data_IF_464996897411
#
_entry.id   IF_464996897411
#
_cell.length_a   1.000
_cell.length_b   1.000
_cell.length_c   1.000
_cell.angle_alpha   90.00
_cell.angle_beta   90.00
_cell.angle_gamma   90.00
#
_symmetry.space_group_name_H-M   'P 1'
#
loop_
_entity.id
_entity.type
_entity.pdbx_description
1 polymer ?
#
# COMPACT_ATOMS: atom_id res chain seq x y z
N UNK A 1 -32.49 7.07 -29.20
CA UNK A 1 -31.61 8.17 -28.22
C UNK A 1 -30.73 7.57 -27.60
N UNK A 2 -29.51 7.36 -28.15
CA UNK A 2 -28.27 6.73 -27.53
C UNK A 2 -28.23 7.32 -26.22
N UNK A 3 -28.01 6.85 -25.30
CA UNK A 3 -28.14 7.14 -23.86
C UNK A 3 -26.69 7.59 -23.86
N UNK A 4 -26.24 8.41 -23.71
CA UNK A 4 -24.58 8.84 -23.24
C UNK A 4 -24.69 7.98 -22.03
N UNK A 5 -23.18 6.81 -21.91
CA UNK A 5 -23.09 6.61 -20.96
C UNK A 5 -22.16 7.15 -20.49
N UNK A 6 -22.76 7.80 -18.85
CA UNK A 6 -21.47 8.34 -18.22
C UNK A 6 -20.29 7.66 -17.66
N UNK A 7 -19.21 8.47 -18.03
CA UNK A 7 -18.05 7.59 -18.11
C UNK A 7 -17.65 7.50 -16.47
N UNK A 8 -17.24 6.42 -15.68
CA UNK A 8 -16.40 6.32 -14.15
C UNK A 8 -15.67 7.60 -14.26
N UNK A 9 -15.25 8.47 -13.46
CA UNK A 9 -14.49 9.41 -13.20
C UNK A 9 -13.93 9.44 -11.56
N UNK A 10 -12.82 9.67 -11.30
CA UNK A 10 -12.16 9.21 -9.68
C UNK A 10 -12.33 10.40 -9.12
N UNK A 11 -12.65 10.22 -7.44
CA UNK A 11 -13.14 11.58 -6.99
C UNK A 11 -11.52 11.74 -5.44
N UNK A 12 -11.69 12.73 -4.90
CA UNK A 12 -10.41 12.23 -3.95
C UNK A 12 -11.39 12.16 -2.78
N UNK A 13 -11.62 12.23 -1.73
CA UNK A 13 -12.09 12.29 -0.37
C UNK A 13 -10.87 12.57 1.18
N UNK A 14 -11.07 13.82 1.01
CA UNK A 14 -10.34 14.40 2.34
C UNK A 14 -10.88 13.17 3.71
N UNK A 15 -9.70 12.06 4.59
CA UNK A 15 -10.09 11.57 5.38
C UNK A 15 -9.33 12.08 6.97
N UNK A 16 -9.59 11.68 7.86
CA UNK A 16 -8.83 11.57 9.07
C UNK A 16 -7.54 10.81 8.93
N UNK A 17 -6.44 11.59 9.13
CA UNK A 17 -5.61 11.23 8.62
C UNK A 17 -5.14 9.56 10.08
N UNK A 18 -4.62 8.40 9.29
CA UNK A 18 -4.53 7.21 9.98
C UNK A 18 -5.86 6.14 10.02
N UNK A 19 -7.34 7.11 9.10
CA UNK A 19 -8.39 6.03 9.11
C UNK A 19 -8.98 6.07 7.61
N UNK A 20 -7.39 6.24 6.72
CA UNK A 20 -7.86 5.95 5.61
C UNK A 20 -8.88 4.31 5.24
N UNK A 21 -7.80 3.67 5.22
CA UNK A 21 -8.40 2.21 5.10
C UNK A 21 -9.66 2.01 5.86
N UNK A 22 -10.19 2.39 7.13
CA UNK A 22 -11.73 1.92 7.55
C UNK A 22 -12.68 3.07 7.16
N UNK A 23 -12.15 4.62 7.05
CA UNK A 23 -13.13 5.28 5.74
C UNK A 23 -13.50 4.27 4.15
N UNK A 24 -12.35 4.02 3.65
CA UNK A 24 -12.13 3.15 2.37
C UNK A 24 -13.52 1.77 2.67
N UNK A 25 -13.38 1.34 3.74
CA UNK A 25 -13.96 0.13 3.95
C UNK A 25 -15.56 0.79 3.98
N UNK A 26 -15.93 1.81 5.01
CA UNK A 26 -17.06 1.99 5.45
C UNK A 26 -18.10 2.74 4.01
N UNK A 27 -17.19 3.64 3.12
CA UNK A 27 -17.84 4.04 1.81
C UNK A 27 -18.20 2.75 1.13
N UNK A 28 -17.04 1.43 0.43
CA UNK A 28 -17.58 0.65 -0.30
C UNK A 28 -18.48 0.08 0.99
N UNK A 29 -18.97 -0.26 1.69
CA UNK A 29 -20.36 -0.94 2.30
C UNK A 29 -21.08 -0.17 2.16
N UNK A 30 -20.84 1.17 2.27
CA UNK A 30 -22.57 1.90 1.53
C UNK A 30 -22.57 1.74 0.34
N UNK A 31 -21.49 1.88 -0.44
CA UNK A 31 -22.31 1.97 -1.96
C UNK A 31 -23.02 0.46 -2.40
N UNK A 32 -22.49 -0.82 -1.30
CA UNK A 32 -23.25 -1.98 -2.24
C UNK A 32 -24.73 -1.70 -1.18
N UNK A 33 -24.83 -1.28 -0.08
CA UNK A 33 -25.67 -1.34 1.08
C UNK A 33 -26.96 -0.05 0.39
N UNK A 34 -26.68 1.02 -0.55
CA UNK A 34 -27.49 2.25 -1.15
C UNK A 34 -27.53 1.72 -2.96
N UNK A 35 -26.80 0.49 -3.41
CA UNK A 35 -26.49 0.38 -4.84
C UNK A 35 -26.46 1.57 -4.84
N UNK A 36 -25.03 2.66 -4.78
CA UNK A 36 -24.59 3.62 -5.76
C UNK A 36 -23.86 3.19 -6.91
N UNK A 37 -23.58 4.18 -8.12
CA UNK A 37 -22.70 3.54 -8.90
C UNK A 37 -21.54 4.18 -8.68
N UNK A 38 -20.93 3.36 -7.05
CA UNK A 38 -19.41 3.12 -7.20
C UNK A 38 -19.09 2.12 -7.74
N UNK A 39 -17.40 1.99 -8.52
CA UNK A 39 -17.09 0.79 -9.26
C UNK A 39 -15.68 0.87 -8.54
N UNK A 40 -15.35 1.60 -7.95
CA UNK A 40 -13.96 0.83 -6.63
C UNK A 40 -13.65 2.05 -5.78
N UNK A 41 -13.23 1.61 -4.25
CA UNK A 41 -12.56 2.52 -3.42
C UNK A 41 -11.22 2.21 -3.43
N UNK A 42 -9.92 3.13 -3.22
CA UNK A 42 -8.52 2.84 -3.04
C UNK A 42 -8.38 3.79 -1.91
N UNK A 43 -7.57 3.17 -1.05
CA UNK A 43 -6.87 3.61 0.18
C UNK A 43 -5.15 3.04 0.15
N UNK A 44 -4.27 3.75 -0.80
CA UNK A 44 -2.85 3.39 -1.19
C UNK A 44 -2.27 4.15 0.18
N UNK A 45 -1.34 2.89 0.43
CA UNK A 45 -0.62 2.85 1.64
C UNK A 45 0.20 4.06 1.62
N UNK A 46 1.08 4.58 0.66
CA UNK A 46 1.56 5.85 1.16
C UNK A 46 0.94 7.40 0.97
N UNK A 47 -0.41 7.25 0.91
CA UNK A 47 -1.17 8.59 0.48
C UNK A 47 -1.68 8.88 2.16
N UNK A 48 -1.79 10.00 2.83
CA UNK A 48 -1.89 10.17 4.26
C UNK A 48 -2.99 11.02 4.41
N UNK A 49 -4.17 11.23 4.92
CA UNK A 49 -5.50 11.54 4.79
C UNK A 49 -6.38 11.76 3.40
N UNK A 50 -6.24 10.79 2.61
CA UNK A 50 -6.99 10.63 1.08
C UNK A 50 -7.60 9.22 0.86
N UNK A 51 -8.83 9.50 0.61
CA UNK A 51 -8.90 7.63 -0.35
C UNK A 51 -9.55 8.24 -1.91
N UNK A 52 -9.01 7.38 -2.48
CA UNK A 52 -10.05 7.58 -3.88
C UNK A 52 -11.02 6.57 -4.40
N UNK A 53 -12.32 7.68 -4.85
CA UNK A 53 -13.22 6.71 -5.40
C UNK A 53 -13.84 6.78 -6.70
N UNK A 54 -13.84 5.82 -7.31
CA UNK A 54 -14.04 5.65 -8.95
C UNK A 54 -15.56 5.77 -9.00
N UNK A 55 -16.31 6.86 -9.73
CA UNK A 55 -17.80 6.13 -9.82
C UNK A 55 -18.45 7.29 -11.26
N UNK A 56 -19.58 6.88 -10.67
CA UNK A 56 -20.52 7.34 -12.39
C UNK A 56 -21.32 8.58 -11.54
N UNK A 57 -20.71 9.96 -11.65
CA UNK A 57 -21.39 11.34 -11.30
C UNK A 57 -20.81 11.32 -9.11
N UNK A 58 -20.59 13.02 -9.39
CA UNK A 58 -20.26 13.29 -7.53
C UNK A 58 -20.99 13.39 -6.36
N UNK A 59 -22.15 13.14 -6.81
CA UNK A 59 -23.40 13.43 -6.68
C UNK A 59 -23.24 11.57 -5.50
N UNK A 60 -22.91 10.40 -6.49
CA UNK A 60 -22.88 8.99 -5.41
C UNK A 60 -21.51 9.01 -4.49
N UNK A 61 -20.55 9.62 -4.68
CA UNK A 61 -19.40 10.07 -3.91
C UNK A 61 -19.87 10.26 -2.43
N UNK A 62 -20.67 11.71 -2.97
CA UNK A 62 -21.06 12.58 -2.10
C UNK A 62 -22.18 11.90 -0.92
N UNK A 63 -23.24 10.66 -1.20
CA UNK A 63 -23.77 10.07 -0.90
C UNK A 63 -23.41 9.03 0.14
N UNK A 64 -22.63 8.59 -0.41
CA UNK A 64 -21.97 7.41 0.29
C UNK A 64 -21.16 8.13 1.47
N UNK A 65 -20.13 9.01 1.16
CA UNK A 65 -19.40 9.62 2.26
C UNK A 65 -20.23 10.40 3.43
N UNK A 66 -21.48 10.35 3.66
CA UNK A 66 -22.37 11.46 4.25
C UNK A 66 -22.69 10.91 5.19
N UNK A 67 -22.21 11.54 6.77
CA UNK A 67 -22.20 11.01 7.94
C UNK A 67 -21.28 9.92 8.46
N UNK A 68 -20.19 9.93 7.35
CA UNK A 68 -18.88 8.86 8.11
C UNK A 68 -18.00 9.96 8.57
N UNK A 69 -17.73 9.71 9.66
CA UNK A 69 -16.98 10.53 10.50
C UNK A 69 -15.97 11.21 9.99
N UNK A 70 -14.99 10.27 9.52
CA UNK A 70 -13.97 10.35 9.35
C UNK A 70 -13.39 11.13 7.78
N UNK A 71 -14.72 10.99 7.21
CA UNK A 71 -14.87 11.38 5.56
C UNK A 71 -15.03 12.64 5.89
N UNK A 72 -13.91 13.78 5.44
CA UNK A 72 -13.83 15.35 5.97
C UNK A 72 -14.54 16.00 4.85
N UNK A 73 -14.33 15.90 3.84
CA UNK A 73 -15.18 15.82 2.59
C UNK A 73 -14.37 15.79 1.33
N UNK A 74 -15.09 16.05 -0.21
CA UNK A 74 -14.49 15.49 -1.50
C UNK A 74 -13.83 17.11 -1.60
N UNK A 75 -12.51 16.55 -2.37
CA UNK A 75 -11.27 17.29 -3.10
C UNK A 75 -12.34 17.84 -4.61
N UNK A 76 -11.73 19.34 -4.61
CA UNK A 76 -12.81 19.90 -5.74
C UNK A 76 -11.93 19.13 -7.00
N UNK A 77 -12.84 18.82 -8.16
CA UNK A 77 -12.21 18.45 -9.08
C UNK A 77 -12.40 16.98 -9.65
N UNK A 78 -11.84 16.03 -10.56
CA UNK A 78 -11.68 14.75 -11.00
C UNK A 78 -10.10 14.43 -10.76
N UNK A 79 -9.72 13.53 -10.38
CA UNK A 79 -8.68 13.00 -10.43
C UNK A 79 -8.06 12.13 -11.71
N UNK A 80 -6.99 12.47 -12.82
CA UNK A 80 -6.65 11.08 -13.64
C UNK A 80 -6.03 10.31 -13.33
N UNK A 81 -6.31 8.98 -14.22
CA UNK A 81 -5.77 7.78 -13.63
C UNK A 81 -4.44 8.10 -13.33
N UNK A 82 -3.32 8.68 -14.20
CA UNK A 82 -2.14 8.81 -14.16
C UNK A 82 -2.01 9.14 -13.05
N UNK A 83 -1.99 9.96 -12.26
CA UNK A 83 -1.81 10.27 -10.67
C UNK A 83 -1.67 9.05 -9.95
N UNK A 84 -2.78 8.17 -9.98
CA UNK A 84 -3.24 7.07 -9.35
C UNK A 84 -2.06 5.87 -9.50
N UNK A 85 -1.66 5.40 -10.60
CA UNK A 85 -1.33 4.65 -11.12
C UNK A 85 0.18 3.96 -10.62
N UNK A 86 0.85 5.11 -9.64
CA UNK A 86 2.11 4.69 -9.66
C UNK A 86 1.61 4.16 -8.11
N UNK A 87 0.60 3.97 -7.47
CA UNK A 87 -0.21 3.40 -6.72
C UNK A 87 -0.64 2.37 -6.57
N UNK A 88 -0.95 1.95 -7.66
CA UNK A 88 -1.49 0.51 -8.38
C UNK A 88 -0.57 -0.43 -8.28
N UNK A 89 0.42 0.00 -8.48
CA UNK A 89 2.14 -1.23 -8.57
C UNK A 89 2.45 -1.59 -6.66
N UNK A 90 2.69 -2.15 -6.33
CA UNK A 90 2.97 -2.72 -4.97
C UNK A 90 4.30 -2.45 -5.08
N UNK A 91 5.31 -1.72 -4.77
CA UNK A 91 6.44 -2.04 -4.60
C UNK A 91 6.80 -2.76 -3.78
N UNK A 92 7.96 -4.28 -4.30
CA UNK A 92 8.56 -5.50 -3.53
C UNK A 92 8.94 -4.96 -2.56
N UNK A 93 8.31 -6.30 -1.85
CA UNK A 93 8.87 -6.24 -0.26
C UNK A 93 9.93 -5.90 -0.02
N UNK A 94 11.35 -6.37 -0.65
CA UNK A 94 12.75 -6.16 -1.13
C UNK A 94 13.29 -4.46 -1.43
N UNK A 95 12.52 -3.65 -1.76
CA UNK A 95 12.69 -2.75 -2.45
C UNK A 95 13.72 -1.29 -1.33
N UNK A 96 14.69 -1.48 -1.88
CA UNK A 96 15.67 -0.27 -0.63
C UNK A 96 16.50 -0.93 -0.03
N UNK A 97 16.73 -2.60 -0.26
CA UNK A 97 17.54 -3.18 0.61
C UNK A 97 18.55 -3.62 -0.72
N UNK A 98 20.08 -3.84 0.09
CA UNK A 98 21.38 -3.53 -0.22
C UNK A 98 22.23 -4.84 0.03
N UNK A 99 22.74 -5.67 -1.10
CA UNK A 99 23.54 -7.13 -0.53
C UNK A 99 24.64 -6.12 0.71
N UNK A 100 24.67 -6.26 1.90
CA UNK A 100 25.44 -5.78 2.65
C UNK A 100 25.00 -5.31 3.82
N UNK A 101 23.71 -4.87 3.71
CA UNK A 101 22.49 -4.71 4.70
C UNK A 101 22.33 -5.75 5.81
N UNK A 102 22.52 -5.10 6.97
CA UNK A 102 22.09 -5.80 8.02
C UNK A 102 20.46 -5.67 8.55
N UNK A 103 20.07 -6.88 8.67
CA UNK A 103 18.67 -6.62 8.62
C UNK A 103 18.12 -7.73 10.25
N UNK A 104 17.07 -7.64 11.18
CA UNK A 104 16.47 -8.66 11.93
C UNK A 104 14.93 -9.32 11.27
N UNK A 105 15.27 -10.73 11.46
CA UNK A 105 14.03 -11.45 10.90
C UNK A 105 13.25 -10.87 11.94
N UNK A 106 12.46 -10.89 10.95
CA UNK A 106 10.36 -10.59 12.36
C UNK A 106 9.52 -11.92 12.28
N UNK A 107 10.16 -12.90 11.53
CA UNK A 107 8.91 -13.78 11.46
C UNK A 107 9.96 -15.36 10.91
N UNK A 108 9.23 -16.49 11.19
CA UNK A 108 9.62 -17.36 11.00
C UNK A 108 10.38 -18.35 12.05
N UNK A 109 11.10 -19.49 12.46
CA UNK A 109 12.16 -20.22 13.25
C UNK A 109 13.38 -18.79 13.62
N UNK A 110 13.85 -18.04 12.98
CA UNK A 110 14.89 -17.65 12.99
C UNK A 110 14.25 -15.79 13.95
N UNK A 111 13.22 -15.91 13.77
CA UNK A 111 12.62 -14.43 14.48
C UNK A 111 13.14 -14.25 15.49
N UNK A 112 13.69 -12.56 15.49
CA UNK A 112 15.10 -11.88 16.45
C UNK A 112 15.95 -11.82 16.32
N UNK A 113 16.60 -12.86 15.42
CA UNK A 113 17.84 -12.65 14.80
C UNK A 113 18.29 -12.28 14.22
N UNK A 114 19.87 -11.45 13.85
CA UNK A 114 20.27 -10.60 12.90
C UNK A 114 21.21 -11.28 11.72
N UNK A 115 20.96 -10.77 10.94
CA UNK A 115 21.23 -11.38 9.51
C UNK A 115 22.05 -10.31 8.25
N UNK A 116 23.18 -10.44 8.07
CA UNK A 116 23.66 -9.41 6.81
C UNK A 116 23.27 -10.13 5.07
N UNK A 117 22.69 -9.15 4.58
CA UNK A 117 22.25 -9.99 2.80
C UNK A 117 23.49 -10.42 2.27
N UNK A 118 23.21 -11.40 1.84
CA UNK A 118 24.17 -11.94 0.92
C UNK A 118 24.01 -12.01 -0.30
N UNK A 119 23.00 -11.92 -1.03
CA UNK A 119 21.62 -12.10 -1.93
C UNK A 119 20.17 -11.53 -2.21
N UNK A 120 19.72 -11.10 -3.50
CA UNK A 120 18.88 -10.30 -3.59
C UNK A 120 18.03 -10.97 -4.62
N UNK A 121 16.56 -10.92 -4.58
CA UNK A 121 16.20 -11.33 -6.06
C UNK A 121 14.89 -10.35 -5.98
N UNK A 122 15.17 -9.26 -7.39
CA UNK A 122 13.68 -8.68 -6.78
C UNK A 122 12.81 -9.26 -7.41
N UNK A 123 13.03 -10.33 -8.69
CA UNK A 123 11.69 -11.02 -9.32
C UNK A 123 10.83 -12.25 -8.28
N UNK A 124 11.41 -12.44 -7.71
CA UNK A 124 10.80 -13.41 -6.82
C UNK A 124 10.58 -12.23 -5.34
N UNK A 125 11.28 -11.50 -4.98
CA UNK A 125 10.42 -11.03 -3.53
C UNK A 125 11.94 -11.86 -2.40
N UNK A 126 12.50 -12.42 -2.78
CA UNK A 126 13.53 -13.13 -2.10
C UNK A 126 14.66 -13.18 -1.78
N UNK A 127 15.27 -13.02 -0.57
CA UNK A 127 16.47 -12.60 0.36
C UNK A 127 17.63 -13.79 0.64
N UNK A 128 18.87 -13.95 0.19
CA UNK A 128 19.58 -14.97 1.27
C UNK A 128 20.06 -13.88 1.92
N UNK A 129 20.12 -14.55 3.38
CA UNK A 129 20.81 -14.05 4.73
C UNK A 129 21.93 -14.86 5.25
N UNK A 130 22.77 -14.48 6.05
CA UNK A 130 23.67 -14.91 6.63
C UNK A 130 23.52 -14.50 8.22
N UNK A 131 23.11 -15.66 9.04
CA UNK A 131 22.81 -14.94 10.35
C UNK A 131 23.93 -15.02 11.01
N UNK A 132 23.95 -14.43 12.15
CA UNK A 132 25.05 -13.22 12.94
C UNK A 132 25.81 -14.57 13.99
N UNK A 133 24.25 -15.25 14.63
CA UNK A 133 24.31 -16.39 15.76
C UNK A 133 24.93 -17.45 15.77
N UNK A 134 24.97 -18.10 14.15
CA UNK A 134 25.37 -19.23 14.23
C UNK A 134 26.82 -19.28 14.03
N UNK A 135 27.18 -20.25 14.80
CA UNK A 135 28.72 -20.87 14.73
C UNK A 135 29.23 -21.10 13.29
N UNK A 136 28.75 -21.86 12.41
CA UNK A 136 29.03 -21.87 11.18
C UNK A 136 27.98 -20.80 9.80
N UNK A 137 28.67 -20.66 9.17
CA UNK A 137 27.61 -19.46 8.38
C UNK A 137 27.08 -20.69 7.51
N UNK A 138 25.55 -20.15 7.25
CA UNK A 138 24.13 -21.10 6.97
C UNK A 138 23.57 -19.86 6.05
N UNK A 139 23.70 -20.31 4.88
CA UNK A 139 23.01 -19.28 4.20
C UNK A 139 21.69 -19.26 4.40
N UNK A 140 20.35 -18.61 4.03
CA UNK A 140 18.81 -18.69 4.26
C UNK A 140 18.32 -17.75 3.80
N UNK A 141 17.85 -18.28 2.09
CA UNK A 141 16.44 -17.74 1.46
C UNK A 141 15.20 -17.58 2.32
N UNK A 142 14.77 -16.20 2.04
CA UNK A 142 13.46 -15.96 2.95
C UNK A 142 12.76 -14.95 1.96
N UNK A 143 11.84 -14.29 1.91
CA UNK A 143 10.76 -13.49 1.55
C UNK A 143 11.06 -11.71 2.17
N UNK A 144 11.05 -10.94 0.98
CA UNK A 144 11.51 -9.65 1.69
C UNK A 144 10.38 -9.08 2.77
N UNK A 145 9.08 -9.22 3.13
CA UNK A 145 8.37 -9.47 4.32
C UNK A 145 8.62 -10.11 5.78
N UNK A 146 9.69 -10.95 5.60
CA UNK A 146 10.04 -11.65 6.94
C UNK A 146 11.59 -10.69 7.46
N UNK A 147 11.89 -10.07 7.00
CA UNK A 147 13.02 -9.26 7.65
C UNK A 147 12.61 -7.42 7.94
N UNK A 148 13.66 -7.12 8.30
CA UNK A 148 13.46 -5.65 8.94
C UNK A 148 14.68 -5.08 8.55
N UNK A 149 14.90 -4.08 7.79
CA UNK A 149 16.36 -3.06 8.21
C UNK A 149 16.67 -2.49 9.37
N UNK A 150 18.24 -2.89 9.81
CA UNK A 150 18.81 -2.41 11.05
C UNK A 150 19.71 -1.84 10.88
N UNK A 151 20.24 -1.72 9.72
CA UNK A 151 21.71 -1.09 9.47
C UNK A 151 21.74 -0.72 8.09
N UNK A 152 21.65 0.08 7.35
CA UNK A 152 22.21 -0.18 5.46
C UNK A 152 23.81 0.01 5.83
N UNK A 153 24.64 -0.88 4.84
CA UNK A 153 25.64 -0.84 4.21
C UNK A 153 26.27 0.26 4.62
N UNK A 154 27.28 0.74 5.49
CA UNK A 154 28.34 1.64 5.66
C UNK A 154 28.81 1.80 4.35
N UNK A 155 28.65 2.65 4.12
CA UNK A 155 29.76 3.76 2.39
C UNK A 155 31.05 4.10 3.03
N UNK A 156 32.11 2.83 3.21
CA UNK A 156 33.03 3.74 3.21
C UNK A 156 33.68 4.71 2.41
N UNK A 157 34.06 6.16 2.55
CA UNK A 157 34.09 6.68 2.04
C UNK A 157 35.69 6.97 1.92
#
# INVERSE_FOLDING_TARGET
MEEEVQKPEIFAIRTTIGQEKNTADMIASRAETFHLPIKSVLAPPGIRGYVFVEAVGKSSVEQARMGIKHAKGMVGGRIPIEEIEQFLVPKPSITGMEVGDVVEMVSGPFRGERARIIKLDEGKEELTVELFEATVPIPVTVRGDAVKIIQKKEEVK
#
